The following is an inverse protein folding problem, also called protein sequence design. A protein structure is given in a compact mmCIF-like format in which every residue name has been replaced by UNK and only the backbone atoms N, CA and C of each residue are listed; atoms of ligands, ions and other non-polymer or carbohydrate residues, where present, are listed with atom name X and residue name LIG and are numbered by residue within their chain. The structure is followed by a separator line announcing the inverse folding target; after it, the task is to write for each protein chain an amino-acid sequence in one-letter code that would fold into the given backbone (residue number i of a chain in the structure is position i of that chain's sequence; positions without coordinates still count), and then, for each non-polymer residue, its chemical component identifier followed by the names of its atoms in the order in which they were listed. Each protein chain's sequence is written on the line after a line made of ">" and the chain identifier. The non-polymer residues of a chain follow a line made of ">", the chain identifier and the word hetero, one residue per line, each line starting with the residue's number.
data_IF_719921215032
#
_entry.id   IF_719921215032
#
_cell.length_a   1.000
_cell.length_b   1.000
_cell.length_c   1.000
_cell.angle_alpha   90.00
_cell.angle_beta   90.00
_cell.angle_gamma   90.00
#
_symmetry.space_group_name_H-M   'P 1'
#
loop_
_entity.id
_entity.type
_entity.pdbx_description
1 polymer ?
#
# COMPACT_ATOMS: atom_id res chain seq x y z
N UNK A 1 7.24 -11.32 -17.55
CA UNK A 1 6.70 -10.92 -16.53
C UNK A 1 6.08 -9.35 -16.29
N UNK A 2 4.97 -9.24 -15.79
CA UNK A 2 4.32 -8.05 -15.58
C UNK A 2 4.40 -7.88 -14.40
N UNK A 3 4.84 -7.14 -13.41
CA UNK A 3 4.61 -6.50 -11.93
C UNK A 3 4.34 -5.24 -11.96
N UNK A 4 3.10 -4.97 -11.28
CA UNK A 4 2.55 -3.81 -11.25
C UNK A 4 1.72 -3.61 -9.27
N UNK A 5 1.88 -2.39 -9.30
CA UNK A 5 1.17 -2.01 -7.93
C UNK A 5 -0.22 -0.76 -8.37
N UNK A 6 -1.28 -1.37 -8.38
CA UNK A 6 -2.20 -0.56 -8.97
C UNK A 6 -3.61 -0.41 -7.92
N UNK A 7 -4.31 0.66 -7.98
CA UNK A 7 -5.48 0.75 -7.46
C UNK A 7 -5.53 1.82 -5.80
N UNK A 8 -4.20 2.15 -5.43
CA UNK A 8 -4.12 3.05 -4.15
C UNK A 8 -4.23 4.18 -4.39
N UNK A 9 -4.05 4.98 -5.92
CA UNK A 9 -4.89 5.89 -6.27
C UNK A 9 -6.26 6.09 -6.49
N UNK A 10 -6.83 4.91 -7.29
CA UNK A 10 -8.12 4.73 -7.97
C UNK A 10 -9.20 4.93 -6.50
N UNK A 11 -8.58 4.29 -5.38
CA UNK A 11 -9.31 4.56 -3.56
C UNK A 11 -8.88 6.33 -2.98
N UNK A 12 -8.19 6.67 -3.61
CA UNK A 12 -7.62 8.17 -3.31
C UNK A 12 -6.91 8.17 -2.22
N UNK A 13 -6.19 7.28 -1.91
CA UNK A 13 -5.08 6.34 -0.36
C UNK A 13 -4.56 7.84 -0.29
N UNK A 14 -3.66 8.80 -1.44
CA UNK A 14 -2.88 9.92 -1.04
C UNK A 14 -3.76 11.20 -0.76
N UNK A 15 -5.40 11.39 -1.15
CA UNK A 15 -5.79 12.24 -0.70
C UNK A 15 -6.71 12.26 0.52
N UNK A 16 -6.72 10.97 1.17
CA UNK A 16 -7.49 10.77 2.28
C UNK A 16 -6.01 10.82 3.42
N UNK A 17 -4.99 10.58 3.26
CA UNK A 17 -3.54 10.75 3.60
C UNK A 17 -3.43 12.24 4.14
N UNK A 18 -3.62 12.99 2.75
CA UNK A 18 -3.66 14.60 2.69
C UNK A 18 -4.63 14.89 3.89
N UNK A 19 -5.61 14.60 3.61
CA UNK A 19 -7.55 15.03 4.26
C UNK A 19 -6.51 14.71 6.02
N UNK A 20 -6.25 13.73 6.43
CA UNK A 20 -6.14 13.32 7.47
C UNK A 20 -5.49 14.02 8.22
N UNK A 21 -4.37 14.76 7.27
CA UNK A 21 -3.06 15.62 8.30
C UNK A 21 -3.46 17.27 8.46
N UNK A 22 -4.25 17.58 6.87
CA UNK A 22 -4.34 19.20 6.84
C UNK A 22 -6.09 19.20 7.03
N UNK A 23 -7.12 18.78 6.77
CA UNK A 23 -8.30 19.04 6.48
C UNK A 23 -9.07 18.50 7.66
N UNK A 24 -10.37 18.40 7.65
CA UNK A 24 -11.82 18.27 7.99
C UNK A 24 -12.04 16.15 7.76
N UNK A 25 -11.75 15.62 8.88
CA UNK A 25 -12.26 14.22 8.93
C UNK A 25 -13.83 13.82 8.85
N UNK A 26 -14.61 14.45 9.10
CA UNK A 26 -16.08 14.25 9.46
C UNK A 26 -16.45 13.16 8.67
N UNK A 27 -16.74 13.64 7.20
CA UNK A 27 -17.09 13.14 5.92
C UNK A 27 -15.89 11.85 5.40
N UNK A 28 -14.50 11.98 6.00
CA UNK A 28 -13.84 11.17 4.80
C UNK A 28 -13.95 9.58 4.34
N UNK A 29 -14.79 9.22 4.44
CA UNK A 29 -14.90 7.45 4.48
C UNK A 29 -16.21 7.67 3.70
N UNK A 30 -16.98 9.11 3.63
CA UNK A 30 -18.46 8.69 3.35
C UNK A 30 -18.26 7.95 1.53
N UNK A 31 -17.64 8.95 1.01
CA UNK A 31 -17.33 8.14 -0.58
C UNK A 31 -16.54 7.15 -0.66
N UNK A 32 -15.96 6.29 0.57
CA UNK A 32 -15.17 4.69 0.52
C UNK A 32 -15.83 3.82 -0.31
N UNK A 33 -16.63 3.26 -0.42
CA UNK A 33 -17.74 2.50 -0.98
C UNK A 33 -17.88 2.89 -2.91
N UNK A 34 -18.12 3.80 -3.06
CA UNK A 34 -18.17 3.97 -4.32
C UNK A 34 -16.55 4.25 -5.05
N UNK A 35 -15.43 4.76 -3.90
CA UNK A 35 -14.37 4.65 -4.78
C UNK A 35 -13.67 3.21 -4.62
N UNK A 36 -13.96 1.94 -4.30
CA UNK A 36 -13.72 0.83 -3.79
C UNK A 36 -14.89 0.10 -5.18
N UNK A 37 -15.99 0.52 -5.53
CA UNK A 37 -16.99 0.05 -6.82
C UNK A 37 -15.75 0.89 -8.12
N UNK A 38 -15.35 1.67 -8.09
CA UNK A 38 -14.42 2.43 -8.90
C UNK A 38 -13.38 1.80 -8.99
N UNK A 39 -12.41 1.29 -8.07
CA UNK A 39 -11.46 0.97 -8.67
C UNK A 39 -11.40 -0.76 -8.76
N UNK A 40 -12.57 -1.06 -8.43
CA UNK A 40 -12.63 -2.72 -8.82
C UNK A 40 -12.96 -2.86 -10.27
N UNK A 41 -13.68 -1.93 -11.07
CA UNK A 41 -14.61 -1.48 -12.28
C UNK A 41 -13.41 -1.21 -13.27
N UNK A 42 -12.34 -0.87 -12.89
CA UNK A 42 -11.08 -0.51 -13.43
C UNK A 42 -10.07 -1.28 -13.57
N UNK A 43 -9.35 -2.16 -12.40
CA UNK A 43 -9.43 -3.57 -12.33
C UNK A 43 -9.31 -4.65 -13.59
N UNK A 44 -10.72 -4.39 -13.20
CA UNK A 44 -11.27 -5.64 -14.85
C UNK A 44 -11.19 -5.14 -16.11
N UNK A 45 -10.85 -3.56 -16.12
CA UNK A 45 -10.45 -2.94 -17.37
C UNK A 45 -8.76 -3.41 -17.83
N UNK A 46 -8.35 -3.41 -16.49
CA UNK A 46 -6.76 -3.59 -16.65
C UNK A 46 -6.53 -4.56 -16.98
N UNK A 47 -7.40 -6.12 -16.17
CA UNK A 47 -7.26 -7.38 -16.75
C UNK A 47 -7.79 -7.51 -18.62
N UNK A 48 -8.70 -6.88 -19.03
CA UNK A 48 -8.96 -6.84 -20.10
C UNK A 48 -7.76 -6.34 -21.34
N UNK A 49 -7.40 -5.17 -20.51
CA UNK A 49 -5.95 -4.82 -21.79
C UNK A 49 -4.99 -5.91 -21.70
N UNK A 50 -4.68 -6.64 -20.46
CA UNK A 50 -3.53 -7.57 -19.85
C UNK A 50 -3.63 -8.65 -21.04
N UNK A 51 -5.22 -8.84 -21.06
CA UNK A 51 -5.45 -10.59 -21.68
C UNK A 51 -5.27 -9.87 -23.29
N UNK A 52 -4.97 -9.14 -24.51
CA UNK A 52 -4.53 -8.47 -25.49
C UNK A 52 -3.17 -8.57 -25.66
N UNK A 53 -2.28 -8.29 -24.22
CA UNK A 53 -0.79 -8.08 -24.42
C UNK A 53 -0.56 -10.01 -24.32
N UNK A 54 -1.31 -10.58 -23.64
CA UNK A 54 -0.31 -12.15 -22.82
C UNK A 54 0.57 -11.88 -22.16
N UNK A 55 1.11 -10.94 -21.03
CA UNK A 55 2.31 -10.98 -20.29
C UNK A 55 2.16 -12.64 -19.21
N UNK A 56 3.05 -13.14 -19.63
CA UNK A 56 3.61 -14.85 -19.39
C UNK A 56 2.81 -15.01 -17.80
N UNK A 57 3.28 -13.53 -17.12
CA UNK A 57 3.11 -14.15 -15.60
C UNK A 57 2.54 -12.67 -15.07
N UNK A 58 1.69 -12.37 -14.41
CA UNK A 58 1.26 -10.70 -13.64
C UNK A 58 1.07 -11.12 -12.19
N UNK A 59 2.06 -10.16 -11.21
CA UNK A 59 2.11 -10.18 -10.53
C UNK A 59 1.76 -9.01 -9.07
N UNK A 60 0.97 -8.59 -8.53
CA UNK A 60 0.59 -7.76 -7.95
C UNK A 60 1.17 -7.98 -6.23
N UNK A 61 1.85 -7.05 -5.51
CA UNK A 61 2.15 -6.87 -4.46
C UNK A 61 0.95 -6.38 -3.41
N UNK A 62 1.08 -6.86 -2.16
CA UNK A 62 -0.17 -6.17 -1.13
C UNK A 62 0.41 -4.66 -0.92
N UNK A 63 -0.10 -3.70 -0.43
CA UNK A 63 -0.01 -2.74 0.00
C UNK A 63 0.30 -3.12 1.86
N UNK A 64 0.81 -2.25 2.50
CA UNK A 64 1.37 -2.36 3.81
C UNK A 64 0.98 -1.08 4.54
N UNK A 65 1.08 -1.29 5.72
CA UNK A 65 0.62 -0.28 7.10
C UNK A 65 1.62 0.49 7.20
N UNK A 66 2.33 1.88 7.03
CA UNK A 66 3.02 2.94 7.37
C UNK A 66 2.65 3.27 8.66
N UNK A 67 1.61 3.15 9.65
CA UNK A 67 1.48 3.70 10.69
C UNK A 67 2.04 2.93 12.15
N UNK A 68 2.02 1.71 11.74
CA UNK A 68 2.76 1.02 12.88
C UNK A 68 3.94 1.67 13.51
N UNK A 69 4.28 1.55 15.06
CA UNK A 69 5.44 1.72 15.42
C UNK A 69 6.47 0.26 16.14
N UNK A 70 7.12 0.61 16.41
CA UNK A 70 8.20 -0.54 16.62
C UNK A 70 7.63 -1.91 17.54
N UNK A 71 6.37 -1.71 18.12
CA UNK A 71 5.96 -2.99 18.83
C UNK A 71 4.64 -3.60 17.52
N UNK A 72 4.68 -2.95 16.55
CA UNK A 72 3.64 -3.28 15.77
C UNK A 72 2.28 -2.83 15.51
N UNK A 73 2.34 -1.67 16.63
CA UNK A 73 0.69 -1.09 17.25
C UNK A 73 0.85 -0.17 16.17
N UNK A 74 -0.85 0.52 15.74
CA UNK A 74 -1.09 1.82 14.87
C UNK A 74 -0.85 2.53 16.16
N UNK A 75 0.02 3.61 15.52
CA UNK A 75 0.58 4.82 16.47
C UNK A 75 0.36 6.19 16.02
N UNK A 76 -0.46 7.34 16.39
CA UNK A 76 0.10 8.18 16.01
C UNK A 76 1.10 9.19 16.90
N UNK A 77 2.12 8.90 17.52
CA UNK A 77 2.70 10.12 18.67
C UNK A 77 4.02 9.90 18.10
N UNK A 78 3.88 10.25 16.82
CA UNK A 78 5.17 10.48 16.25
C UNK A 78 5.05 12.05 15.27
N UNK A 79 6.15 13.07 15.26
CA UNK A 79 5.86 13.90 14.54
C UNK A 79 5.08 14.14 13.03
N UNK A 80 5.40 13.21 12.26
CA UNK A 80 4.39 13.05 11.03
C UNK A 80 3.16 12.83 11.35
N UNK A 81 2.47 11.99 12.03
CA UNK A 81 0.95 11.82 12.51
C UNK A 81 0.65 12.33 13.66
N UNK A 82 1.16 13.32 14.41
CA UNK A 82 0.69 13.96 15.47
C UNK A 82 -0.62 14.64 15.62
N UNK A 83 -0.92 15.25 13.72
CA UNK A 83 -2.76 15.87 13.88
C UNK A 83 -3.65 14.54 13.77
N UNK A 84 -3.16 13.79 13.62
CA UNK A 84 -4.50 12.08 13.40
C UNK A 84 -4.76 11.65 14.71
N UNK A 85 -5.65 11.41 15.21
CA UNK A 85 -6.20 10.38 16.03
C UNK A 85 -5.65 9.19 15.70
N UNK A 86 -5.43 8.38 16.69
CA UNK A 86 -4.81 7.04 16.51
C UNK A 86 -6.17 6.07 16.04
N UNK A 87 -7.52 6.62 16.77
CA UNK A 87 -8.47 6.38 16.04
C UNK A 87 -9.13 6.27 14.38
N UNK A 88 -8.52 7.55 13.63
CA UNK A 88 -8.89 7.50 12.80
C UNK A 88 -7.86 6.58 11.46
N UNK A 89 -6.56 6.68 12.30
CA UNK A 89 -5.44 5.63 11.61
C UNK A 89 -6.13 4.11 11.47
N UNK A 90 -6.70 3.95 12.81
CA UNK A 90 -7.26 1.83 12.75
C UNK A 90 -8.48 2.47 12.06
N UNK A 91 -8.91 3.30 11.68
CA UNK A 91 -10.44 3.34 10.66
C UNK A 91 -9.69 2.84 9.15
N UNK A 92 -8.68 3.59 8.98
CA UNK A 92 -8.28 3.68 7.68
C UNK A 92 -7.92 2.53 7.56
N UNK A 93 -6.71 2.00 8.19
CA UNK A 93 -6.43 0.43 8.23
C UNK A 93 -7.46 -0.41 7.39
N UNK A 94 -8.65 -0.11 8.64
CA UNK A 94 -9.58 -1.28 8.76
C UNK A 94 -10.65 -0.66 7.12
N UNK A 95 -10.86 0.00 6.95
CA UNK A 95 -12.11 1.25 5.90
C UNK A 95 -11.38 1.58 4.47
N UNK A 96 -9.99 0.72 4.59
CA UNK A 96 -8.77 1.47 3.20
C UNK A 96 -7.95 -0.15 3.04
N UNK A 97 -6.91 0.11 3.86
CA UNK A 97 -5.64 -0.84 3.75
C UNK A 97 -6.12 -2.66 3.07
N UNK A 98 -6.97 -2.80 4.11
CA UNK A 98 -7.51 -4.18 4.18
C UNK A 98 -8.51 -4.63 3.19
N UNK A 99 -9.31 -3.50 3.05
CA UNK A 99 -10.29 -3.82 1.63
C UNK A 99 -9.34 -3.63 0.01
N UNK A 100 -8.46 -2.59 0.05
CA UNK A 100 -7.61 -2.71 -1.07
C UNK A 100 -7.02 -3.98 -1.38
N UNK A 101 -6.09 -4.71 -0.33
CA UNK A 101 -5.75 -5.78 0.16
C UNK A 101 -6.79 -7.04 -0.42
N UNK A 102 -8.02 -6.99 -0.14
CA UNK A 102 -8.81 -7.94 0.08
C UNK A 102 -9.42 -7.86 -1.88
N UNK A 103 -9.25 -6.64 -2.28
CA UNK A 103 -9.31 -6.59 -3.60
C UNK A 103 -8.99 -6.86 -4.43
N UNK A 104 -7.30 -6.31 -4.31
CA UNK A 104 -6.21 -7.25 -5.00
C UNK A 104 -6.45 -8.69 -5.29
N UNK A 105 -6.21 -9.13 -4.02
CA UNK A 105 -6.32 -11.15 -4.07
C UNK A 105 -7.80 -11.27 -4.63
N UNK A 106 -9.13 -10.80 -4.08
CA UNK A 106 -10.07 -11.31 -5.23
C UNK A 106 -9.80 -10.98 -6.55
N UNK A 107 -9.45 -10.17 -7.26
CA UNK A 107 -9.31 -10.13 -8.71
C UNK A 107 -7.85 -11.02 -9.34
N UNK A 108 -7.28 -11.15 -8.84
CA UNK A 108 -6.22 -12.17 -9.02
C UNK A 108 -6.37 -13.15 -8.63
N UNK A 109 -7.05 -13.72 -8.10
CA UNK A 109 -7.84 -15.35 -8.04
C UNK A 109 -8.78 -15.29 -9.45
N UNK A 110 -9.98 -14.07 -9.40
CA UNK A 110 -10.36 -14.07 -10.50
C UNK A 110 -9.43 -14.12 -12.25
N UNK A 111 -8.19 -13.64 -11.87
CA UNK A 111 -7.56 -13.54 -13.77
C UNK A 111 -6.65 -14.30 -13.58
N UNK A 112 -6.45 -14.80 -12.76
CA UNK A 112 -4.61 -15.72 -12.46
C UNK A 112 -3.94 -14.95 -11.79
N UNK A 113 -3.49 -13.93 -11.74
CA UNK A 113 -2.55 -12.70 -11.16
C UNK A 113 -1.76 -13.63 -9.92
N UNK A 114 -0.63 -13.57 -10.23
CA UNK A 114 0.28 -13.79 -8.64
C UNK A 114 0.18 -12.56 -7.64
N UNK A 115 -0.54 -13.20 -6.65
CA UNK A 115 -0.43 -12.54 -5.24
C UNK A 115 0.62 -12.17 -4.27
N UNK A 116 2.03 -11.04 -3.85
CA UNK A 116 2.51 -11.41 -3.21
C UNK A 116 2.42 -10.81 -2.06
N UNK A 117 1.83 -11.44 -0.91
CA UNK A 117 1.08 -11.09 0.35
C UNK A 117 2.02 -10.70 1.55
N UNK A 118 3.01 -11.55 1.61
CA UNK A 118 4.33 -11.08 2.55
C UNK A 118 4.87 -9.86 3.05
N UNK A 119 4.64 -8.78 1.64
CA UNK A 119 5.55 -8.00 1.67
C UNK A 119 4.96 -7.01 3.54
N UNK A 120 3.67 -6.78 3.61
CA UNK A 120 3.32 -6.53 4.75
C UNK A 120 4.16 -6.66 6.30
N UNK A 121 4.65 -7.84 5.78
CA UNK A 121 5.19 -8.53 7.37
C UNK A 121 6.45 -8.14 7.64
N UNK A 122 7.50 -7.47 6.41
CA UNK A 122 8.58 -6.34 7.30
C UNK A 122 8.17 -4.91 7.68
N UNK A 123 7.22 -4.92 7.13
CA UNK A 123 6.58 -3.16 7.90
C UNK A 123 5.97 -3.58 9.36
N UNK A 124 5.80 -4.36 9.60
CA UNK A 124 5.24 -4.70 11.00
C UNK A 124 5.27 -3.86 12.12
N UNK A 125 6.88 -3.82 12.33
CA UNK A 125 7.49 -2.73 13.53
C UNK A 125 8.50 -1.72 12.74
N UNK A 126 7.88 -1.33 11.82
CA UNK A 126 9.15 -0.57 10.70
C UNK A 126 8.18 0.55 10.11
N UNK A 127 6.97 0.65 10.70
CA UNK A 127 6.47 1.71 9.66
C UNK A 127 6.89 3.53 10.44
N UNK A 128 6.25 4.42 10.28
CA UNK A 128 6.64 5.68 10.04
C UNK A 128 6.89 6.35 11.87
N UNK A 129 6.46 5.64 12.72
CA UNK A 129 6.28 6.09 14.54
C UNK A 129 7.56 5.00 15.04
N UNK A 130 8.23 4.16 13.98
CA UNK A 130 9.28 2.74 14.68
C UNK A 130 10.58 4.18 14.74
N UNK A 131 11.50 3.94 15.54
CA UNK A 131 12.56 4.48 16.00
C UNK A 131 13.57 3.99 14.46
N UNK A 132 13.39 2.92 13.67
CA UNK A 132 13.77 2.41 12.93
C UNK A 132 12.96 1.94 11.70
N UNK A 133 12.19 3.17 11.44
CA UNK A 133 11.05 3.35 10.07
C UNK A 133 12.03 2.84 8.94
N UNK A 134 11.13 2.26 7.86
CA UNK A 134 11.56 1.73 6.50
C UNK A 134 10.56 2.37 5.98
N UNK A 135 10.14 3.79 6.23
CA UNK A 135 9.19 4.17 5.37
C UNK A 135 9.62 5.65 5.78
N UNK A 136 9.79 6.78 4.47
CA UNK A 136 10.21 8.06 4.42
C UNK A 136 9.58 8.84 4.96
N UNK A 137 10.65 9.73 6.11
CA UNK A 137 9.48 11.03 6.40
C UNK A 137 9.32 12.28 5.26
N UNK A 138 8.67 13.06 5.96
CA UNK A 138 8.00 14.12 5.25
C UNK A 138 9.88 15.45 5.09
N UNK A 139 10.25 15.39 6.37
CA UNK A 139 11.32 16.09 6.94
C UNK A 139 12.63 15.22 5.51
N UNK A 140 12.97 13.99 5.90
CA UNK A 140 13.53 13.29 4.99
C UNK A 140 13.48 13.28 3.27
N UNK A 141 12.31 13.69 2.61
CA UNK A 141 11.40 13.76 1.32
C UNK A 141 12.05 15.09 0.96
N UNK A 142 11.58 16.16 1.69
CA UNK A 142 11.89 17.69 1.49
C UNK A 142 13.85 17.41 1.09
N UNK A 143 14.64 16.91 2.33
CA UNK A 143 15.89 17.19 2.48
C UNK A 143 16.34 16.31 0.51
N UNK A 144 15.85 14.98 0.58
CA UNK A 144 16.84 14.53 -0.53
C UNK A 144 15.99 14.53 -2.02
N UNK A 145 14.62 15.28 -2.09
CA UNK A 145 14.04 15.61 -3.37
C UNK A 145 13.43 16.69 -3.64
N UNK A 146 13.91 17.86 -2.79
CA UNK A 146 13.24 19.57 -2.55
C UNK A 146 11.73 18.96 -2.51
N UNK A 147 10.96 18.64 -2.25
CA UNK A 147 9.86 18.32 -2.26
C UNK A 147 8.67 17.13 -1.30
N UNK A 148 7.89 16.98 -1.28
CA UNK A 148 7.12 15.76 0.23
C UNK A 148 6.57 14.70 -0.80
N UNK A 149 6.81 14.87 -1.95
CA UNK A 149 6.58 13.55 -2.71
C UNK A 149 6.45 12.16 -2.46
N UNK A 150 8.08 12.30 -2.04
CA UNK A 150 8.40 10.96 -1.52
C UNK A 150 8.05 10.51 -0.48
N UNK A 151 6.95 11.45 0.36
CA UNK A 151 6.41 10.38 1.76
C UNK A 151 6.08 9.74 1.90
N UNK A 152 6.13 9.26 2.97
CA UNK A 152 5.38 7.80 2.99
C UNK A 152 5.27 6.37 2.52
N UNK A 153 6.34 6.88 1.58
CA UNK A 153 6.73 5.81 0.54
C UNK A 153 8.21 4.50 1.17
N UNK A 154 8.25 3.55 0.79
CA UNK A 154 9.44 3.03 1.34
C UNK A 154 11.09 3.84 1.21
N UNK A 155 11.86 3.55 2.32
CA UNK A 155 13.48 3.54 1.94
C UNK A 155 13.92 2.66 1.26
N UNK A 156 15.26 3.25 0.53
CA UNK A 156 15.65 2.38 -0.20
C UNK A 156 16.14 1.01 0.20
N UNK A 157 16.52 0.95 1.55
CA UNK A 157 16.26 -0.14 2.37
C UNK A 157 15.60 -1.19 2.24
N UNK A 158 13.96 -0.57 2.57
CA UNK A 158 12.84 -1.38 2.40
C UNK A 158 12.48 -1.82 0.86
N UNK A 159 12.60 -1.32 0.04
CA UNK A 159 12.88 -1.02 -1.70
C UNK A 159 13.48 -2.41 -1.87
N UNK A 160 14.57 -2.58 -1.04
CA UNK A 160 15.90 -4.12 -1.16
C UNK A 160 14.88 -4.71 -0.65
N UNK A 161 14.63 -5.04 0.74
CA UNK A 161 13.60 -6.15 1.11
C UNK A 161 12.07 -6.50 0.23
N UNK A 162 11.56 -5.78 -0.11
CA UNK A 162 10.57 -5.92 -1.33
C UNK A 162 10.48 -6.98 -2.29
N UNK A 163 11.86 -6.31 -2.89
CA UNK A 163 12.56 -7.04 -4.70
C UNK A 163 12.99 -8.27 -3.70
N UNK A 164 13.80 -8.60 -2.47
CA UNK A 164 13.97 -10.40 -2.19
C UNK A 164 12.92 -10.75 -2.21
N UNK A 165 11.79 -10.13 -1.45
CA UNK A 165 10.34 -10.96 -1.20
C UNK A 165 9.82 -11.59 -2.47
N UNK A 166 9.67 -10.68 -3.49
CA UNK A 166 9.03 -10.83 -4.57
C UNK A 166 9.81 -12.14 -5.59
N UNK A 167 11.30 -11.67 -5.27
CA UNK A 167 11.97 -12.61 -5.93
C UNK A 167 12.02 -13.82 -5.90
N UNK A 168 11.92 -14.33 -4.10
CA UNK A 168 12.11 -15.54 -3.80
C UNK A 168 10.37 -15.99 -4.02
N UNK A 169 9.71 -15.59 -3.89
CA UNK A 169 8.21 -15.99 -4.38
C UNK A 169 8.27 -16.28 -5.43
N UNK A 170 8.74 -15.60 -6.47
CA UNK A 170 8.91 -16.22 -8.49
C UNK A 170 9.80 -17.32 -8.49
N UNK A 171 10.56 -17.29 -7.77
CA UNK A 171 11.63 -18.75 -7.69
C UNK A 171 10.93 -19.80 -7.45
N UNK A 172 10.09 -19.98 -6.02
CA UNK A 172 9.60 -21.35 -5.54
C UNK A 172 8.21 -21.39 -6.50
N UNK A 173 7.38 -20.46 -7.30
CA UNK A 173 6.67 -20.87 -8.12
C UNK A 173 7.19 -22.13 -9.50
N UNK A 174 8.61 -21.76 -9.74
CA UNK A 174 8.94 -22.43 -10.62
C UNK A 174 9.40 -23.90 -10.26
N UNK A 175 9.68 -24.58 -9.09
CA UNK A 175 10.10 -25.64 -8.87
C UNK A 175 9.33 -26.98 -8.34
N UNK A 176 7.86 -26.20 -8.61
CA UNK A 176 6.64 -26.97 -8.55
C UNK A 176 5.57 -27.46 -9.76
N UNK A 177 6.58 -27.22 -10.98
CA UNK A 177 5.87 -27.74 -12.44
C UNK A 177 6.80 -29.46 -12.91
#
# INVERSE_FOLDING_TARGET
>A
LLLMSVGGNDIGYSEIVSTLIWGESSSLFASVDMRFFYASYQLDRIAASLHKIKPLQIVIPHYFDVTRNEKGIIDANCDELHQISTENLRMAEKKILRRINKLLSKKSQEYGWKVIEHIADIFHSRGLCSTKSFIRSVRDSIRLQGNSLGAFHPIEEAHQKIADIIWQQLQHSNSSS
#
